data_IF_275696679413
#
_entry.id   IF_275696679413
#
_cell.length_a   1.000
_cell.length_b   1.000
_cell.length_c   1.000
_cell.angle_alpha   90.00
_cell.angle_beta   90.00
_cell.angle_gamma   90.00
#
_symmetry.space_group_name_H-M   'P 1'
#
loop_
_entity.id
_entity.type
_entity.pdbx_description
1 polymer ?
#
# COMPACT_ATOMS: atom_id res chain seq x y z
N UNK A 1 -28.47 -23.20 -17.94
CA UNK A 1 -29.65 -23.75 -18.74
C UNK A 1 -29.57 -22.98 -19.78
N UNK A 2 -29.09 -22.27 -20.96
CA UNK A 2 -29.28 -21.70 -22.04
C UNK A 2 -30.12 -22.17 -23.14
N UNK A 3 -31.94 -21.15 -23.19
CA UNK A 3 -32.35 -21.51 -23.95
C UNK A 3 -32.42 -20.40 -25.26
N UNK A 4 -31.86 -20.99 -26.30
CA UNK A 4 -31.69 -20.26 -27.50
C UNK A 4 -33.33 -20.42 -28.52
N UNK A 5 -33.47 -19.10 -28.72
CA UNK A 5 -34.57 -18.94 -29.49
C UNK A 5 -34.26 -18.70 -30.74
N UNK A 6 -34.42 -19.54 -32.02
CA UNK A 6 -33.72 -19.45 -33.03
C UNK A 6 -35.41 -19.37 -33.77
N UNK A 7 -35.81 -17.96 -34.31
CA UNK A 7 -36.65 -17.50 -35.82
C UNK A 7 -36.15 -17.88 -36.96
N UNK A 8 -35.92 -18.15 -37.21
CA UNK A 8 -35.62 -18.35 -39.01
C UNK A 8 -36.67 -18.16 -39.80
N UNK A 9 -37.20 -16.82 -40.08
CA UNK A 9 -37.93 -16.67 -41.59
C UNK A 9 -37.35 -16.64 -42.63
N UNK A 10 -37.43 -17.70 -43.57
CA UNK A 10 -37.17 -17.97 -45.07
C UNK A 10 -38.02 -16.79 -46.06
N UNK A 11 -37.69 -16.03 -46.58
CA UNK A 11 -38.28 -16.00 -48.02
C UNK A 11 -37.32 -15.92 -48.82
N UNK A 12 -38.11 -16.55 -50.06
CA UNK A 12 -37.52 -17.29 -51.36
C UNK A 12 -37.76 -16.36 -52.59
N UNK A 13 -36.79 -15.14 -53.03
CA UNK A 13 -36.78 -15.17 -54.62
C UNK A 13 -35.88 -15.23 -55.25
N UNK A 14 -36.15 -15.38 -56.46
CA UNK A 14 -35.36 -15.33 -57.94
C UNK A 14 -33.59 -16.73 -57.49
N UNK A 15 -33.86 -17.89 -56.77
CA UNK A 15 -32.89 -18.61 -56.83
C UNK A 15 -31.51 -18.75 -56.32
N UNK A 16 -31.56 -17.30 -56.13
CA UNK A 16 -30.18 -17.19 -54.96
C UNK A 16 -30.33 -17.03 -53.73
N UNK A 17 -29.50 -17.71 -52.95
CA UNK A 17 -29.67 -17.34 -51.19
C UNK A 17 -29.18 -16.32 -50.62
N UNK A 18 -29.62 -15.17 -50.40
CA UNK A 18 -28.92 -13.88 -50.11
C UNK A 18 -29.23 -14.08 -48.35
N UNK A 19 -27.83 -13.99 -47.66
CA UNK A 19 -28.06 -14.06 -46.24
C UNK A 19 -28.50 -12.66 -45.63
N UNK A 20 -29.63 -11.64 -45.55
CA UNK A 20 -29.79 -10.13 -45.21
C UNK A 20 -28.99 -10.32 -44.24
N UNK A 21 -28.85 -9.77 -43.72
CA UNK A 21 -28.33 -9.54 -41.70
C UNK A 21 -28.97 -7.85 -41.86
N UNK A 22 -30.38 -7.76 -41.23
CA UNK A 22 -30.32 -6.75 -40.83
C UNK A 22 -29.98 -6.12 -39.86
N UNK A 23 -29.36 -5.07 -40.24
CA UNK A 23 -28.72 -3.90 -39.03
C UNK A 23 -30.12 -3.10 -38.43
N UNK A 24 -30.97 -3.70 -37.44
CA UNK A 24 -31.03 -2.37 -36.82
C UNK A 24 -30.21 -1.07 -36.11
N UNK A 25 -30.59 -0.13 -36.62
CA UNK A 25 -30.12 0.99 -36.46
C UNK A 25 -31.01 1.69 -35.25
N UNK A 26 -31.09 1.77 -34.24
CA UNK A 26 -31.88 2.34 -32.77
C UNK A 26 -30.65 3.06 -32.35
N UNK A 27 -30.79 4.35 -32.64
CA UNK A 27 -29.75 5.44 -31.49
C UNK A 27 -30.46 5.25 -30.10
N UNK A 28 -29.25 4.21 -29.43
CA UNK A 28 -29.28 4.92 -27.81
C UNK A 28 -28.39 3.38 -27.00
N UNK A 29 -26.86 3.63 -27.54
CA UNK A 29 -26.06 3.23 -26.96
C UNK A 29 -26.13 4.10 -25.30
N UNK A 30 -26.97 3.20 -24.47
CA UNK A 30 -26.45 2.83 -23.07
C UNK A 30 -25.10 2.68 -22.64
N UNK A 31 -24.23 3.07 -23.13
CA UNK A 31 -22.57 3.11 -22.66
C UNK A 31 -22.48 3.11 -21.05
N UNK A 32 -23.35 1.74 -20.71
CA UNK A 32 -22.73 1.15 -19.34
C UNK A 32 -21.86 -0.30 -19.94
N UNK A 33 -20.62 0.16 -19.89
CA UNK A 33 -19.83 0.13 -19.86
C UNK A 33 -19.50 -0.42 -18.15
N UNK A 34 -19.79 -2.07 -17.95
CA UNK A 34 -19.26 -2.28 -16.33
C UNK A 34 -17.95 -2.43 -16.52
N UNK A 35 -17.07 -1.55 -16.33
CA UNK A 35 -15.66 -1.11 -16.13
C UNK A 35 -15.71 -2.29 -15.03
N UNK A 36 -15.18 -3.37 -15.15
CA UNK A 36 -14.77 -4.54 -13.62
C UNK A 36 -14.05 -3.41 -12.80
N UNK A 37 -14.41 -3.58 -11.58
CA UNK A 37 -13.85 -2.71 -9.95
C UNK A 37 -12.59 -2.88 -10.18
N UNK A 38 -11.75 -2.01 -10.60
CA UNK A 38 -10.40 -2.23 -10.38
C UNK A 38 -9.94 -1.41 -9.13
N UNK A 39 -9.53 -1.93 -8.04
CA UNK A 39 -9.30 -1.26 -7.00
C UNK A 39 -8.25 -0.51 -7.33
N UNK A 40 -6.79 -0.57 -8.03
CA UNK A 40 -5.86 0.30 -8.18
C UNK A 40 -6.20 1.02 -9.02
N UNK A 41 -7.17 1.30 -9.88
CA UNK A 41 -7.32 1.89 -10.75
C UNK A 41 -7.96 3.61 -9.90
N UNK A 42 -8.98 2.50 -9.38
CA UNK A 42 -9.46 3.83 -8.35
C UNK A 42 -9.00 4.91 -7.72
N UNK A 43 -7.84 3.73 -6.74
CA UNK A 43 -6.68 4.57 -5.90
C UNK A 43 -5.72 5.49 -6.61
N UNK A 44 -5.46 5.06 -7.83
CA UNK A 44 -4.47 5.96 -8.88
C UNK A 44 -5.20 7.37 -9.04
N UNK A 45 -6.71 7.23 -9.46
CA UNK A 45 -7.42 8.31 -9.84
C UNK A 45 -7.48 9.39 -8.96
N UNK A 46 -7.83 8.37 -7.41
CA UNK A 46 -8.33 9.39 -6.45
C UNK A 46 -6.95 10.54 -5.98
N UNK A 47 -5.80 9.80 -5.70
CA UNK A 47 -4.78 10.14 -4.89
C UNK A 47 -3.77 11.13 -6.41
N UNK A 48 -3.66 11.02 -7.51
CA UNK A 48 -3.90 11.71 -8.66
C UNK A 48 -4.33 13.10 -8.88
N UNK A 49 -6.07 13.06 -8.68
CA UNK A 49 -6.54 14.23 -8.14
C UNK A 49 -6.05 14.64 -6.74
N UNK A 50 -5.91 14.44 -5.59
CA UNK A 50 -5.52 14.47 -3.91
C UNK A 50 -4.16 15.72 -4.55
N UNK A 51 -3.32 15.05 -5.25
CA UNK A 51 -1.82 15.85 -5.41
C UNK A 51 -2.12 16.92 -6.01
N UNK A 52 -3.22 17.11 -6.71
CA UNK A 52 -3.41 18.51 -7.39
C UNK A 52 -4.45 19.52 -6.51
N UNK A 53 -4.96 19.13 -5.96
CA UNK A 53 -6.25 19.55 -4.73
C UNK A 53 -6.04 19.10 -3.93
N UNK A 54 -6.41 19.53 -2.65
CA UNK A 54 -6.88 18.92 -1.15
C UNK A 54 -7.43 18.38 -0.85
N UNK A 55 -7.78 17.07 -0.48
CA UNK A 55 -8.99 16.34 -0.47
C UNK A 55 -8.77 16.05 1.43
N UNK A 56 -10.30 16.77 1.63
CA UNK A 56 -10.45 16.62 3.40
C UNK A 56 -11.11 15.56 3.88
N UNK A 57 -11.75 14.97 2.93
CA UNK A 57 -12.51 13.20 3.34
C UNK A 57 -10.95 12.40 3.58
N UNK A 58 -9.88 12.78 3.27
CA UNK A 58 -8.94 11.63 3.20
C UNK A 58 -7.98 11.70 4.62
N UNK A 59 -8.38 12.97 4.98
CA UNK A 59 -7.72 13.44 6.32
C UNK A 59 -8.34 12.78 8.29
N UNK A 60 -7.53 11.91 8.44
CA UNK A 60 -7.57 12.31 10.09
C UNK A 60 -6.62 13.31 11.02
N UNK A 61 -7.53 13.39 11.94
CA UNK A 61 -6.78 14.60 12.37
C UNK A 61 -5.49 14.22 13.30
N UNK A 62 -4.09 14.57 13.10
CA UNK A 62 -2.94 14.03 13.19
C UNK A 62 -2.35 15.07 13.44
N UNK A 63 -1.71 15.21 14.83
CA UNK A 63 -0.52 15.94 15.37
C UNK A 63 0.92 15.56 15.23
N UNK A 64 1.29 16.20 13.98
CA UNK A 64 2.90 16.18 14.00
C UNK A 64 3.63 17.18 14.68
N UNK A 65 5.04 16.50 14.92
CA UNK A 65 5.92 18.08 15.63
C UNK A 65 6.52 19.34 14.73
N UNK A 66 5.29 20.49 15.67
CA UNK A 66 5.90 21.25 14.39
C UNK A 66 7.34 21.82 14.01
N UNK A 67 7.80 21.52 14.61
CA UNK A 67 9.83 21.52 14.27
C UNK A 67 9.98 21.26 13.27
N UNK A 68 9.61 19.55 12.99
CA UNK A 68 9.79 19.03 11.40
C UNK A 68 9.14 19.26 10.47
N UNK A 69 7.80 20.41 10.74
CA UNK A 69 7.44 21.10 9.71
C UNK A 69 7.80 22.34 8.82
N UNK A 70 8.25 22.66 9.95
CA UNK A 70 8.79 24.23 9.84
C UNK A 70 9.80 23.89 8.17
N UNK A 71 10.52 22.82 7.88
CA UNK A 71 11.81 22.78 6.73
C UNK A 71 10.63 22.05 5.54
N UNK A 72 9.28 22.09 5.37
CA UNK A 72 8.53 21.21 4.42
C UNK A 72 7.85 22.10 3.96
N UNK A 73 7.86 22.10 2.66
CA UNK A 73 6.97 23.27 1.61
C UNK A 73 5.40 23.02 2.65
N UNK A 74 4.54 24.00 1.77
CA UNK A 74 2.79 24.33 2.43
C UNK A 74 2.11 23.05 1.65
N UNK A 75 2.55 23.28 0.10
CA UNK A 75 2.18 22.14 -0.52
C UNK A 75 1.83 20.63 -0.55
N UNK A 76 3.19 20.34 0.27
CA UNK A 76 3.46 19.38 1.08
C UNK A 76 3.07 18.41 1.85
N UNK A 77 2.80 19.82 2.76
CA UNK A 77 1.71 19.36 4.61
C UNK A 77 0.13 19.32 3.87
N UNK A 78 -0.33 20.03 3.19
CA UNK A 78 -1.88 20.52 2.86
C UNK A 78 -1.96 19.02 1.48
N UNK A 79 -1.69 18.15 0.91
CA UNK A 79 -1.49 17.15 -0.04
C UNK A 79 -1.29 16.17 0.58
N UNK A 80 -0.94 15.76 2.04
CA UNK A 80 -0.57 14.54 2.22
C UNK A 80 -1.64 13.98 3.26
N UNK A 81 -2.27 12.82 3.11
CA UNK A 81 -2.83 12.07 4.05
C UNK A 81 -2.96 10.61 4.63
N UNK A 82 -3.08 11.07 5.89
CA UNK A 82 -2.65 9.68 7.14
C UNK A 82 -3.21 9.85 8.27
N UNK A 83 -3.24 8.90 8.93
CA UNK A 83 -3.90 8.93 10.28
C UNK A 83 -3.41 8.52 11.23
N UNK A 84 -1.35 8.59 11.03
CA UNK A 84 -0.77 8.66 12.27
C UNK A 84 0.61 9.53 12.17
N UNK A 85 1.07 9.13 12.77
CA UNK A 85 2.64 9.75 12.62
C UNK A 85 3.51 8.19 13.74
N UNK A 86 3.98 7.56 11.93
CA UNK A 86 4.68 6.73 12.62
C UNK A 86 6.19 7.11 12.47
N UNK A 87 6.60 8.12 12.38
CA UNK A 87 8.15 8.88 12.29
C UNK A 87 8.76 9.13 13.47
N UNK A 88 7.86 8.91 14.36
CA UNK A 88 7.95 9.34 16.14
C UNK A 88 9.23 7.90 16.55
N UNK A 89 8.83 7.24 15.87
CA UNK A 89 9.36 5.94 16.30
C UNK A 89 10.61 5.33 15.15
N UNK A 90 11.15 6.15 14.68
CA UNK A 90 12.51 6.08 14.18
C UNK A 90 13.57 6.57 15.20
N UNK A 91 14.81 6.06 14.51
CA UNK A 91 16.04 6.12 15.19
C UNK A 91 16.93 6.92 14.70
N UNK A 92 17.88 7.90 15.05
CA UNK A 92 18.94 8.43 14.51
C UNK A 92 20.30 6.93 13.72
N UNK A 93 20.72 8.05 12.52
CA UNK A 93 20.86 6.76 11.68
C UNK A 93 20.52 5.22 10.94
N UNK A 94 19.32 5.37 11.03
CA UNK A 94 18.26 4.53 10.09
C UNK A 94 18.66 4.69 8.42
N UNK A 95 18.43 4.08 7.95
CA UNK A 95 17.77 3.63 6.71
C UNK A 95 16.04 3.11 6.78
N UNK A 96 15.03 4.26 6.82
CA UNK A 96 13.68 4.06 6.23
C UNK A 96 13.34 3.90 5.26
N UNK A 97 12.37 3.15 5.10
CA UNK A 97 11.68 2.94 3.79
C UNK A 97 10.08 3.19 4.23
N UNK A 98 9.42 4.19 3.43
CA UNK A 98 8.66 4.80 3.86
C UNK A 98 7.36 4.12 2.26
N UNK A 99 6.35 3.73 3.08
CA UNK A 99 5.49 2.90 1.70
C UNK A 99 4.06 3.86 1.34
N UNK A 100 4.25 4.44 0.16
CA UNK A 100 2.93 5.22 -0.27
C UNK A 100 3.31 6.28 0.26
N UNK A 101 4.58 7.19 -0.17
CA UNK A 101 4.88 7.88 0.23
C UNK A 101 4.20 9.19 0.07
N UNK A 102 3.12 9.44 -0.73
CA UNK A 102 2.76 10.46 -1.28
C UNK A 102 3.33 12.07 -1.90
N UNK A 103 3.09 13.09 -1.09
CA UNK A 103 3.47 13.89 -1.34
C UNK A 103 5.14 14.41 -0.41
N UNK A 104 5.32 13.10 0.06
CA UNK A 104 6.78 13.10 1.08
C UNK A 104 7.01 13.23 2.66
N UNK A 105 5.29 13.64 2.85
CA UNK A 105 5.75 14.06 4.30
C UNK A 105 6.00 13.36 5.44
N UNK A 106 5.82 12.57 5.38
CA UNK A 106 6.49 11.24 6.25
C UNK A 106 8.00 10.95 6.26
N UNK A 107 8.29 10.54 4.80
CA UNK A 107 9.96 10.82 4.11
C UNK A 107 10.73 12.29 5.00
N UNK A 108 10.48 13.36 4.84
CA UNK A 108 10.52 14.45 5.37
C UNK A 108 10.83 15.04 6.43
N UNK A 109 9.93 14.03 7.15
CA UNK A 109 9.89 14.09 8.74
C UNK A 109 10.88 13.41 9.15
N UNK A 110 10.80 11.91 8.62
CA UNK A 110 11.68 10.89 8.94
C UNK A 110 13.03 11.34 8.75
N UNK A 111 13.62 12.32 8.04
CA UNK A 111 14.94 12.47 7.26
C UNK A 111 15.22 13.47 8.48
N UNK A 112 14.64 14.57 9.20
CA UNK A 112 14.95 14.93 10.20
C UNK A 112 15.33 14.49 11.49
N UNK A 113 14.68 13.49 11.93
CA UNK A 113 14.48 12.36 12.91
C UNK A 113 15.81 11.52 13.12
N UNK A 114 16.35 10.91 11.59
CA UNK A 114 17.09 10.05 11.31
C UNK A 114 18.97 10.85 10.99
N UNK A 115 18.69 11.91 10.63
CA UNK A 115 19.66 12.99 10.60
C UNK A 115 20.33 12.78 9.39
N UNK A 116 21.63 13.47 9.09
CA UNK A 116 22.94 13.25 7.93
C UNK A 116 23.25 11.97 7.83
N UNK A 117 23.26 10.96 8.67
CA UNK A 117 23.82 10.10 8.47
C UNK A 117 22.75 8.46 8.43
N UNK A 118 21.54 9.17 8.42
CA UNK A 118 20.74 8.11 8.06
C UNK A 118 19.93 8.58 6.58
N UNK A 119 19.64 8.01 6.15
CA UNK A 119 18.83 7.66 4.81
C UNK A 119 17.35 7.30 4.87
N UNK A 120 16.48 7.90 4.32
CA UNK A 120 14.99 7.79 3.29
C UNK A 120 14.75 7.24 1.85
N UNK A 121 14.06 6.57 1.84
CA UNK A 121 13.70 6.14 0.68
C UNK A 121 12.03 6.37 0.75
N UNK A 122 11.48 6.66 -0.08
CA UNK A 122 9.74 7.30 -0.17
C UNK A 122 9.45 6.31 -1.31
N UNK A 123 8.34 5.34 -1.44
CA UNK A 123 7.73 4.36 -2.66
C UNK A 123 6.65 4.89 -2.59
N UNK A 124 6.00 5.42 -4.12
CA UNK A 124 5.00 5.66 -4.69
C UNK A 124 4.52 5.06 -5.62
N UNK A 125 3.31 4.88 -6.15
CA UNK A 125 2.96 4.37 -7.23
C UNK A 125 2.46 5.58 -8.05
N UNK A 126 1.95 6.46 -7.94
CA UNK A 126 1.33 7.67 -8.44
C UNK A 126 2.50 8.74 -8.83
N UNK A 127 2.24 9.00 -10.12
CA UNK A 127 3.64 9.68 -10.86
C UNK A 127 2.96 11.14 -10.29
N UNK A 128 1.90 11.86 -10.14
CA UNK A 128 1.67 13.48 -9.62
C UNK A 128 2.09 13.43 -8.07
N UNK A 129 2.11 12.44 -7.35
CA UNK A 129 2.32 12.38 -5.56
C UNK A 129 3.95 12.58 -5.94
N UNK A 130 4.56 11.36 -6.56
CA UNK A 130 6.01 11.66 -6.63
C UNK A 130 6.66 13.08 -7.44
N UNK A 131 5.92 13.74 -8.27
CA UNK A 131 6.50 14.88 -8.99
C UNK A 131 6.29 15.82 -7.72
N UNK A 132 5.45 16.05 -7.15
CA UNK A 132 5.56 16.98 -5.95
C UNK A 132 6.92 16.64 -4.88
N UNK A 133 6.77 15.58 -4.21
CA UNK A 133 7.43 14.91 -3.15
C UNK A 133 9.35 15.32 -3.98
N UNK A 134 9.44 15.30 -5.42
CA UNK A 134 10.43 15.08 -6.02
C UNK A 134 11.02 16.75 -6.66
N UNK A 135 9.93 17.14 -6.40
CA UNK A 135 10.45 18.86 -6.83
C UNK A 135 10.47 19.46 -5.37
N UNK A 136 10.05 19.52 -3.97
CA UNK A 136 10.42 19.49 -2.60
C UNK A 136 11.42 18.71 -2.01
N UNK A 137 12.00 18.05 -2.28
CA UNK A 137 13.24 17.12 -1.71
C UNK A 137 14.90 18.30 -2.21
N UNK A 138 14.95 19.31 -3.01
CA UNK A 138 16.09 19.63 -3.16
C UNK A 138 15.86 21.25 -1.93
N UNK A 139 14.65 22.09 -1.43
CA UNK A 139 14.16 22.99 -0.97
C UNK A 139 14.38 22.39 0.70
N UNK A 140 13.62 20.71 0.81
CA UNK A 140 14.25 20.39 1.78
C UNK A 140 15.04 20.50 2.61
N UNK A 141 15.92 19.67 1.24
CA UNK A 141 17.28 19.45 1.81
C UNK A 141 18.12 21.03 2.01
N UNK A 142 17.75 21.96 1.47
CA UNK A 142 18.67 23.42 1.57
C UNK A 142 18.34 23.60 3.12
N UNK A 143 17.02 23.28 3.34
CA UNK A 143 16.30 24.01 4.51
C UNK A 143 17.24 23.13 5.81
N UNK A 144 17.21 21.78 5.62
CA UNK A 144 17.29 21.05 6.75
C UNK A 144 19.61 20.89 6.80
N UNK A 145 19.76 20.96 5.68
CA UNK A 145 21.30 21.53 5.24
C UNK A 145 22.12 20.48 4.37
N UNK A 146 21.28 19.14 4.27
CA UNK A 146 21.58 17.56 3.95
C UNK A 146 20.94 16.98 3.15
N UNK A 147 21.40 16.26 2.21
CA UNK A 147 20.09 15.46 1.37
C UNK A 147 20.37 14.16 1.82
N UNK A 148 19.12 13.82 2.40
CA UNK A 148 18.91 11.59 2.29
C UNK A 148 18.02 11.42 1.86
N UNK A 149 17.08 11.94 1.40
CA UNK A 149 15.49 11.73 1.18
C UNK A 149 15.81 11.09 -0.32
N UNK A 150 15.10 10.14 -1.06
CA UNK A 150 14.92 9.77 -2.44
C UNK A 150 13.84 8.82 -2.58
N UNK A 151 13.00 9.43 -3.48
CA UNK A 151 11.71 8.73 -3.93
C UNK A 151 12.04 7.76 -4.98
N UNK A 152 11.13 6.62 -5.37
CA UNK A 152 10.60 5.71 -6.32
C UNK A 152 9.58 5.58 -6.77
N UNK A 153 9.41 5.08 -8.01
CA UNK A 153 8.46 4.90 -8.55
C UNK A 153 8.04 2.73 -8.42
N UNK A 154 7.18 2.51 -7.65
CA UNK A 154 7.06 1.48 -7.71
C UNK A 154 5.71 0.72 -6.74
N UNK A 155 5.25 -0.69 -6.73
CA UNK A 155 4.18 -1.09 -6.13
C UNK A 155 4.61 -1.26 -4.50
N UNK A 156 3.86 -1.17 -3.25
CA UNK A 156 4.43 -1.81 -2.22
C UNK A 156 4.14 -3.10 -1.79
N UNK A 157 3.73 -3.68 -2.60
CA UNK A 157 3.26 -5.34 -2.53
C UNK A 157 4.13 -5.79 -3.80
N UNK A 158 5.44 -5.24 -4.27
CA UNK A 158 6.11 -5.51 -5.03
C UNK A 158 7.90 -4.56 -5.02
N UNK A 159 8.55 -5.00 -4.39
CA UNK A 159 9.77 -3.74 -3.36
C UNK A 159 10.66 -4.15 -4.50
N UNK A 160 10.76 -5.33 -5.36
CA UNK A 160 11.72 -5.46 -5.94
C UNK A 160 11.94 -5.10 -7.65
N UNK A 161 10.56 -4.60 -8.26
CA UNK A 161 10.40 -3.98 -9.45
C UNK A 161 10.17 -2.37 -9.41
N UNK A 162 11.65 -1.72 -9.81
CA UNK A 162 11.56 -0.26 -9.98
C UNK A 162 10.91 -0.05 -11.36
N UNK A 163 9.71 0.75 -10.86
CA UNK A 163 8.72 1.00 -12.13
C UNK A 163 9.04 1.94 -13.03
N UNK A 164 10.34 2.85 -12.71
CA UNK A 164 10.87 4.13 -13.54
C UNK A 164 12.09 3.53 -14.66
N UNK A 165 12.36 2.71 -13.73
CA UNK A 165 13.73 1.51 -14.94
C UNK A 165 12.75 0.72 -15.72
N UNK A 166 12.00 -0.22 -15.87
CA UNK A 166 10.80 -0.57 -16.49
C UNK A 166 10.10 0.38 -18.12
N UNK A 167 9.87 1.65 -17.02
CA UNK A 167 9.49 2.64 -17.86
C UNK A 167 10.98 3.06 -19.18
N UNK A 168 11.80 3.28 -18.16
CA UNK A 168 13.35 3.40 -19.66
C UNK A 168 13.47 2.30 -20.26
N UNK A 169 13.63 1.14 -19.80
CA UNK A 169 13.50 -0.10 -20.34
C UNK A 169 12.52 -0.33 -21.67
N UNK A 170 11.45 0.51 -21.26
CA UNK A 170 10.01 0.07 -22.51
C UNK A 170 10.48 1.44 -23.32
N UNK A 171 10.79 2.21 -23.24
CA UNK A 171 11.04 3.65 -24.26
C UNK A 171 12.32 3.18 -25.34
N UNK A 172 13.31 1.96 -24.77
CA UNK A 172 14.26 1.92 -25.28
C UNK A 172 13.75 0.58 -26.14
N UNK A 173 13.12 -0.25 -25.75
CA UNK A 173 12.39 -1.44 -26.21
C UNK A 173 11.00 -1.37 -26.41
N UNK A 174 9.91 -0.81 -27.07
CA UNK A 174 8.48 -0.86 -27.09
C UNK A 174 8.09 -2.33 -26.98
N UNK A 175 6.70 -2.27 -27.15
CA UNK A 175 6.24 -3.74 -27.35
C UNK A 175 5.24 -3.86 -28.44
N UNK A 176 5.75 -4.34 -29.86
CA UNK A 176 5.37 -4.24 -30.75
C UNK A 176 4.08 -5.32 -31.08
N UNK A 177 4.40 -6.56 -30.73
CA UNK A 177 3.86 -7.59 -30.81
C UNK A 177 3.38 -8.93 -29.83
N UNK A 178 3.19 -9.73 -29.61
CA UNK A 178 3.52 -11.11 -28.66
C UNK A 178 4.70 -11.73 -28.21
N UNK A 179 5.51 -11.69 -29.26
CA UNK A 179 7.14 -12.03 -28.98
C UNK A 179 7.63 -10.95 -28.08
N UNK A 180 7.54 -9.28 -28.21
CA UNK A 180 7.67 -8.43 -27.62
C UNK A 180 7.02 -8.26 -26.24
N UNK A 181 5.94 -8.63 -26.26
CA UNK A 181 5.36 -9.00 -24.39
C UNK A 181 6.35 -10.14 -23.71
N UNK A 182 6.49 -11.19 -24.42
CA UNK A 182 7.46 -12.06 -23.83
C UNK A 182 8.10 -11.81 -23.48
N UNK A 183 9.26 -11.07 -24.13
CA UNK A 183 10.66 -10.17 -23.78
C UNK A 183 10.79 -9.12 -22.25
N UNK A 184 9.24 -8.63 -22.82
CA UNK A 184 8.76 -7.94 -21.53
C UNK A 184 8.79 -8.64 -20.44
N UNK A 185 8.16 -10.03 -20.19
CA UNK A 185 7.98 -10.64 -19.30
C UNK A 185 9.19 -11.31 -18.58
N UNK A 186 10.42 -11.55 -19.70
CA UNK A 186 11.51 -11.83 -19.16
C UNK A 186 12.25 -10.73 -18.39
N UNK A 187 12.36 -9.70 -19.19
CA UNK A 187 12.93 -8.71 -19.12
C UNK A 187 12.65 -8.03 -17.50
N UNK A 188 11.02 -7.75 -16.63
CA UNK A 188 10.58 -7.63 -15.72
C UNK A 188 11.53 -8.76 -14.71
N UNK A 189 11.21 -9.97 -14.71
CA UNK A 189 11.54 -10.83 -14.05
C UNK A 189 13.47 -10.60 -14.05
N UNK A 190 14.58 -10.41 -14.95
CA UNK A 190 15.51 -9.85 -14.34
C UNK A 190 15.91 -8.91 -13.71
N UNK A 191 14.89 -7.69 -14.15
CA UNK A 191 15.23 -6.69 -13.25
C UNK A 191 14.45 -6.98 -11.98
N UNK A 192 13.62 -7.73 -11.65
CA UNK A 192 13.27 -8.33 -9.57
C UNK A 192 14.46 -8.98 -9.74
N UNK A 193 15.27 -9.76 -10.03
CA UNK A 193 16.34 -10.83 -9.52
C UNK A 193 17.61 -9.90 -9.60
N UNK A 194 18.13 -9.31 -10.81
CA UNK A 194 19.47 -8.99 -11.08
C UNK A 194 19.50 -7.00 -10.35
N UNK A 195 18.34 -6.56 -9.87
CA UNK A 195 18.40 -5.18 -9.51
C UNK A 195 17.18 -4.54 -8.46
N UNK A 196 16.87 -5.55 -7.78
CA UNK A 196 16.10 -5.35 -6.84
C UNK A 196 15.78 -4.03 -6.36
N UNK A 197 14.63 -3.53 -6.65
CA UNK A 197 14.46 -1.51 -6.59
C UNK A 197 14.72 -1.63 -5.01
N UNK A 198 14.38 -2.50 -3.73
CA UNK A 198 14.78 -2.50 -2.50
C UNK A 198 15.52 -4.16 -2.07
N UNK A 199 16.28 -3.75 -2.27
CA UNK A 199 17.47 -5.02 -1.76
C UNK A 199 16.84 -5.69 -0.57
N UNK A 200 17.35 -7.51 -0.71
CA UNK A 200 16.78 -8.22 0.94
C UNK A 200 17.49 -7.58 2.19
N UNK A 201 17.38 -7.81 3.36
CA UNK A 201 17.80 -7.01 4.59
C UNK A 201 18.81 -5.97 4.58
N UNK A 202 17.70 -4.81 4.29
CA UNK A 202 18.57 -3.73 3.86
C UNK A 202 18.56 -2.05 4.46
N UNK A 203 16.42 -2.44 5.26
CA UNK A 203 15.99 -1.47 5.38
C UNK A 203 16.47 -1.89 7.26
N UNK A 204 16.44 -0.72 7.87
CA UNK A 204 16.60 -0.36 9.64
C UNK A 204 15.02 -0.39 9.62
N UNK A 205 14.17 0.55 9.28
CA UNK A 205 12.79 0.56 9.73
C UNK A 205 11.85 1.18 8.66
N UNK A 206 10.80 0.08 8.58
CA UNK A 206 10.11 0.45 7.73
C UNK A 206 8.60 1.40 8.33
N UNK A 207 8.32 2.84 7.59
CA UNK A 207 7.09 3.31 8.08
C UNK A 207 5.72 3.51 7.18
N UNK A 208 4.63 3.66 6.98
CA UNK A 208 3.77 3.51 6.13
C UNK A 208 2.71 4.06 7.08
N UNK A 209 1.51 5.19 6.61
CA UNK A 209 0.73 6.03 6.88
C UNK A 209 -0.48 5.82 6.00
N UNK A 210 -1.87 5.15 6.92
CA UNK A 210 -3.09 4.53 6.03
C UNK A 210 -2.71 3.91 4.17
N UNK A 211 -2.13 3.49 4.08
CA UNK A 211 -1.62 2.73 2.51
C UNK A 211 -1.83 1.33 2.28
N UNK A 212 -1.75 0.73 3.93
CA UNK A 212 -1.82 -0.72 3.69
C UNK A 212 -2.97 -1.56 3.07
N UNK A 213 -4.29 -0.54 3.61
CA UNK A 213 -5.65 -0.94 2.80
C UNK A 213 -6.17 -0.51 1.67
N UNK A 214 -5.07 -0.06 1.08
CA UNK A 214 -5.20 0.40 -0.90
C UNK A 214 -4.81 -0.95 -1.10
N UNK A 215 -4.02 -1.59 -0.61
CA UNK A 215 -3.59 -2.69 -1.40
C UNK A 215 -5.16 -4.19 -1.62
N UNK A 216 -5.20 -4.31 -2.85
CA UNK A 216 -6.34 -5.20 -2.71
C UNK A 216 -5.85 -6.80 -2.10
N UNK A 217 -6.99 -7.21 -1.53
CA UNK A 217 -7.04 -7.91 -0.63
C UNK A 217 -6.24 -9.39 -0.86
N UNK A 218 -6.09 -9.68 -1.96
CA UNK A 218 -5.09 -11.19 -2.67
C UNK A 218 -3.60 -10.77 -2.65
N UNK A 219 -3.64 -9.44 -2.30
CA UNK A 219 -2.06 -9.15 -2.79
C UNK A 219 -1.48 -8.64 -1.43
N UNK A 220 -2.12 -8.52 0.11
CA UNK A 220 -1.66 -8.16 1.08
C UNK A 220 -1.03 -9.19 1.76
N UNK A 221 -0.79 -10.40 1.43
CA UNK A 221 -0.26 -11.28 1.92
C UNK A 221 1.91 -11.40 1.17
N UNK A 222 1.54 -10.74 -0.03
CA UNK A 222 2.63 -10.85 -0.76
C UNK A 222 3.32 -9.52 0.15
N UNK A 223 2.27 -8.25 -0.10
CA UNK A 223 3.40 -6.97 0.83
C UNK A 223 3.67 -7.44 2.00
N UNK A 224 3.41 -8.07 3.35
CA UNK A 224 3.38 -8.42 4.33
C UNK A 224 5.16 -9.59 3.93
N UNK A 225 4.99 -10.07 3.04
CA UNK A 225 6.21 -10.55 2.74
C UNK A 225 7.48 -10.05 2.12
N UNK A 226 7.05 -8.71 0.99
CA UNK A 226 7.90 -8.03 0.72
C UNK A 226 8.58 -7.36 2.23
N UNK A 227 7.66 -6.47 2.95
CA UNK A 227 8.31 -5.86 4.57
C UNK A 227 8.86 -6.59 4.88
N UNK A 228 8.60 -7.81 5.60
CA UNK A 228 9.72 -8.87 6.02
C UNK A 228 11.16 -9.16 5.38
N UNK A 229 11.02 -9.44 3.57
CA UNK A 229 12.04 -9.35 3.06
C UNK A 229 12.81 -8.28 3.20
N UNK A 230 12.95 -6.93 3.10
CA UNK A 230 13.48 -5.79 2.95
C UNK A 230 14.45 -5.75 4.44
N UNK A 231 13.66 -5.65 5.37
CA UNK A 231 13.91 -5.47 6.91
C UNK A 231 15.40 -6.02 7.22
N UNK A 232 16.12 -5.33 7.66
CA UNK A 232 17.07 -6.07 8.44
C UNK A 232 16.73 -7.23 9.63
N UNK A 233 17.90 -7.87 10.41
CA UNK A 233 17.29 -8.82 11.26
C UNK A 233 17.71 -7.69 12.46
N UNK A 234 16.61 -7.90 13.26
CA UNK A 234 16.47 -6.67 14.39
C UNK A 234 15.56 -5.32 13.62
N UNK A 235 15.45 -5.14 12.33
CA UNK A 235 15.00 -4.65 12.33
C UNK A 235 13.24 -4.40 12.46
N UNK A 236 12.64 -3.16 12.08
CA UNK A 236 11.20 -2.67 12.23
C UNK A 236 10.03 -2.31 11.80
N UNK A 237 9.14 -2.95 11.17
CA UNK A 237 7.41 -1.73 10.60
C UNK A 237 6.88 -0.89 11.86
N UNK A 238 6.20 0.18 11.39
CA UNK A 238 5.48 1.15 12.29
C UNK A 238 4.84 1.34 10.98
N UNK A 239 3.52 0.77 11.09
CA UNK A 239 2.65 1.48 10.68
C UNK A 239 1.09 1.65 11.30
N UNK A 240 1.04 3.05 10.58
CA UNK A 240 -0.59 3.90 11.25
C UNK A 240 -1.41 3.37 9.98
N UNK A 241 -2.43 2.46 10.42
CA UNK A 241 -3.53 2.43 9.47
C UNK A 241 -4.86 2.28 10.24
N UNK A 242 -5.93 1.86 9.08
CA UNK A 242 -7.06 1.75 10.17
C UNK A 242 -7.27 0.45 10.48
N UNK A 243 -8.16 0.28 10.90
CA UNK A 243 -8.38 -1.16 11.67
C UNK A 243 -10.25 -1.35 11.53
N UNK A 244 -10.85 -1.99 11.59
CA UNK A 244 -12.25 -2.48 11.31
C UNK A 244 -12.49 -3.81 12.76
N UNK A 245 -13.30 -3.25 13.74
CA UNK A 245 -14.27 -4.55 14.97
C UNK A 245 -14.73 -5.44 14.38
N UNK A 246 -14.90 -6.02 12.76
CA UNK A 246 -15.27 -7.09 12.03
C UNK A 246 -15.27 -6.86 10.75
N UNK A 247 -15.22 -7.73 10.04
CA UNK A 247 -14.65 -7.67 8.51
C UNK A 247 -15.88 -6.80 8.02
N UNK A 248 -15.49 -5.75 6.95
CA UNK A 248 -15.90 -5.11 6.30
C UNK A 248 -17.01 -6.39 5.23
N UNK A 249 -18.48 -5.13 4.37
CA UNK A 249 -19.44 -6.05 4.03
C UNK A 249 -18.63 -6.07 2.61
N UNK A 250 -19.02 -7.65 1.82
CA UNK A 250 -19.18 -7.21 0.25
C UNK A 250 -19.25 -6.08 -0.40
N UNK A 251 -20.50 -5.65 -0.13
CA UNK A 251 -20.90 -4.25 -0.40
C UNK A 251 -20.13 -2.73 -0.32
N UNK A 252 -19.06 -2.69 1.02
CA UNK A 252 -18.24 -2.02 0.78
C UNK A 252 -17.29 -2.43 0.29
N UNK A 253 -16.66 -3.47 -0.16
CA UNK A 253 -15.49 -3.81 -1.05
C UNK A 253 -15.72 -3.52 -2.25
N UNK A 254 -17.18 -3.34 -2.63
CA UNK A 254 -17.45 -2.77 -3.95
C UNK A 254 -17.71 -1.42 -4.13
N UNK A 255 -17.48 -0.62 -3.09
CA UNK A 255 -17.62 1.02 -3.12
C UNK A 255 -16.19 1.66 -3.28
N UNK A 256 -16.27 2.09 -4.81
CA UNK A 256 -15.04 2.60 -5.11
C UNK A 256 -14.68 4.02 -4.34
N UNK A 257 -15.09 4.82 -3.26
CA UNK A 257 -14.96 5.80 -2.99
C UNK A 257 -14.45 5.03 -1.26
N UNK A 258 -15.33 4.23 -0.69
CA UNK A 258 -15.00 4.06 0.76
C UNK A 258 -13.20 3.14 0.27
N UNK A 259 -13.10 2.17 -0.68
CA UNK A 259 -11.60 1.88 -0.91
C UNK A 259 -10.93 2.36 -1.03
N UNK A 260 -10.97 3.72 -1.41
CA UNK A 260 -9.88 4.82 -1.63
C UNK A 260 -10.13 5.63 -0.90
N UNK A 261 -10.56 5.40 0.45
CA UNK A 261 -10.94 6.63 1.44
C UNK A 261 -10.18 5.33 2.74
N UNK A 262 -9.46 4.13 2.61
CA UNK A 262 -8.78 3.26 3.67
C UNK A 262 -10.10 2.48 4.15
N UNK A 263 -11.35 2.20 4.07
CA UNK A 263 -12.16 1.87 4.57
C UNK A 263 -12.25 0.40 4.11
N UNK A 264 -12.19 0.49 2.69
CA UNK A 264 -13.13 -1.13 2.04
C UNK A 264 -12.26 -2.00 2.22
N UNK A 265 -10.54 -1.83 2.17
CA UNK A 265 -9.74 -2.86 2.42
C UNK A 265 -9.53 -2.94 4.10
N UNK A 266 -9.95 -2.41 4.99
CA UNK A 266 -9.05 -2.29 6.14
C UNK A 266 -9.62 -3.98 7.26
N UNK A 267 -8.31 -4.24 7.52
CA UNK A 267 -8.63 -5.96 8.00
C UNK A 267 -8.70 -5.17 9.45
N UNK A 268 -9.59 -6.42 9.89
CA UNK A 268 -10.11 -6.48 11.64
C UNK A 268 -8.46 -6.72 11.89
N UNK A 269 -8.66 -6.00 13.81
CA UNK A 269 -7.49 -5.59 14.29
C UNK A 269 -6.92 -7.20 14.67
N UNK A 270 -7.70 -8.14 14.71
CA UNK A 270 -7.02 -9.99 14.61
C UNK A 270 -6.26 -9.90 13.56
N UNK A 271 -6.93 -9.93 12.43
CA UNK A 271 -6.58 -10.50 10.79
C UNK A 271 -5.28 -9.26 10.84
N UNK A 272 -5.29 -8.08 10.87
CA UNK A 272 -4.21 -7.54 10.96
C UNK A 272 -2.45 -7.74 11.95
N UNK A 273 -2.89 -8.04 12.95
CA UNK A 273 -2.00 -9.17 13.92
C UNK A 273 -1.33 -10.01 13.13
N UNK A 274 -2.42 -10.99 12.92
CA UNK A 274 -2.18 -11.96 11.96
C UNK A 274 -1.47 -11.92 10.79
N UNK A 275 -1.77 -10.85 9.92
CA UNK A 275 -0.91 -10.71 8.82
C UNK A 275 0.30 -10.55 9.16
N UNK A 276 1.24 -9.96 10.17
CA UNK A 276 2.46 -9.73 10.31
C UNK A 276 3.02 -11.06 10.88
N UNK A 277 2.22 -11.47 11.97
CA UNK A 277 2.43 -13.08 12.53
C UNK A 277 3.20 -14.08 11.10
N UNK A 278 2.21 -14.16 10.33
CA UNK A 278 2.09 -15.08 9.48
C UNK A 278 3.49 -14.69 8.22
N UNK A 279 3.79 -13.89 8.48
CA UNK A 279 4.56 -13.17 7.80
C UNK A 279 6.34 -13.08 8.08
N UNK A 280 6.08 -13.47 9.61
CA UNK A 280 7.13 -13.81 10.41
C UNK A 280 7.48 -13.31 11.45
N UNK A 281 6.79 -12.27 11.78
CA UNK A 281 7.34 -10.64 12.37
C UNK A 281 6.67 -11.37 14.02
N UNK A 282 7.37 -10.36 14.73
CA UNK A 282 7.28 -10.66 16.03
C UNK A 282 7.35 -9.42 16.90
N UNK A 283 7.36 -9.83 18.03
CA UNK A 283 6.82 -8.60 19.19
C UNK A 283 5.82 -7.78 18.93
N UNK A 284 4.92 -7.91 18.31
CA UNK A 284 4.19 -7.23 17.57
C UNK A 284 3.37 -6.49 18.70
N UNK A 285 3.07 -5.28 18.93
CA UNK A 285 2.74 -4.33 19.55
C UNK A 285 1.69 -3.35 19.09
N UNK A 286 0.55 -2.58 19.64
CA UNK A 286 -0.24 -1.05 19.36
C UNK A 286 0.80 -0.46 20.02
N UNK A 287 1.21 0.34 19.06
CA UNK A 287 1.93 1.84 20.11
C UNK A 287 0.99 3.03 20.34
N UNK A 288 0.06 2.72 19.24
CA UNK A 288 -1.37 3.87 19.47
C UNK A 288 -2.45 3.26 18.91
N UNK A 289 -3.42 3.30 19.58
CA UNK A 289 -4.79 2.76 19.58
C UNK A 289 -5.79 3.60 20.19
N UNK A 290 -6.54 4.26 18.84
CA UNK A 290 -7.73 5.08 19.21
C UNK A 290 -9.07 4.65 19.29
N UNK A 291 -9.31 4.89 20.89
CA UNK A 291 -10.35 3.99 21.47
C UNK A 291 -11.84 4.59 20.87
N UNK A 292 -11.99 6.03 20.89
CA UNK A 292 -12.80 6.40 19.70
C UNK A 292 -13.04 6.26 18.78
N UNK A 293 -13.91 6.02 17.88
CA UNK A 293 -14.36 5.88 16.37
C UNK A 293 -13.71 6.44 15.70
N UNK A 294 -13.33 6.72 14.25
CA UNK A 294 -12.66 7.49 13.43
C UNK A 294 -14.16 7.61 12.55
N UNK A 295 -14.53 6.34 12.59
CA UNK A 295 -15.78 6.33 11.84
C UNK A 295 -17.05 4.79 12.17
N UNK A 296 -18.04 4.75 11.65
CA UNK A 296 -18.89 3.79 11.80
C UNK A 296 -19.82 4.01 10.64
N UNK A 297 -19.53 3.15 9.76
CA UNK A 297 -20.50 2.79 8.80
C UNK A 297 -20.70 1.38 8.34
N UNK A 298 -22.13 1.33 8.37
CA UNK A 298 -23.49 0.06 8.00
C UNK A 298 -23.13 -0.81 9.63
N UNK A 299 -22.56 -0.08 10.57
CA UNK A 299 -22.56 -0.71 11.68
C UNK A 299 -21.33 -1.34 12.38
N UNK A 300 -20.11 -1.10 10.70
CA UNK A 300 -18.51 -1.35 11.29
C UNK A 300 -17.88 -0.34 11.80
N UNK A 301 -17.30 -0.44 12.82
CA UNK A 301 -16.41 0.80 13.49
C UNK A 301 -15.33 0.62 12.93
N UNK A 302 -14.26 1.54 12.64
CA UNK A 302 -13.33 2.21 11.85
C UNK A 302 -12.44 2.89 13.30
N UNK A 303 -11.07 1.88 13.38
CA UNK A 303 -10.31 3.10 14.50
C UNK A 303 -9.25 3.57 13.50
N UNK A 304 -8.38 4.46 14.42
CA UNK A 304 -6.96 4.40 13.57
C UNK A 304 -6.25 3.58 14.70
N UNK A 305 -4.78 2.99 14.17
CA UNK A 305 -4.12 2.14 15.35
C UNK A 305 -2.23 2.54 14.16
N UNK A 306 -1.35 2.40 15.01
CA UNK A 306 -0.23 2.28 14.82
C UNK A 306 0.51 0.87 15.78
N UNK A 307 0.74 -0.20 15.34
CA UNK A 307 1.51 -0.91 15.04
C UNK A 307 2.65 -1.06 14.67
N UNK A 308 3.95 -1.24 15.78
CA UNK A 308 5.30 -2.11 15.78
C UNK A 308 5.29 -3.66 15.43
N UNK A 309 6.56 -4.02 14.65
CA UNK A 309 6.46 -5.50 14.30
C UNK A 309 8.14 -5.47 13.82
N UNK A 310 8.41 -6.79 14.72
CA UNK A 310 10.13 -6.98 14.52
C UNK A 310 10.48 -7.98 13.61
N UNK A 311 11.47 -7.65 12.70
CA UNK A 311 12.50 -8.80 12.22
C UNK A 311 13.14 -9.71 13.17
N UNK A 312 13.31 -11.24 13.29
CA UNK A 312 13.23 -11.62 13.94
C UNK A 312 14.50 -13.09 13.70
N UNK A 313 15.33 -12.91 14.03
CA UNK A 313 16.75 -14.29 13.67
C UNK A 313 15.58 -15.25 13.77
N UNK A 314 15.43 -16.32 12.32
CA UNK A 314 14.91 -17.94 12.33
C UNK A 314 15.58 -18.32 13.34
N UNK A 315 15.63 -18.82 14.69
CA UNK A 315 16.46 -19.84 14.87
C UNK A 315 15.93 -21.35 14.73
N UNK A 316 16.63 -21.82 14.36
CA UNK A 316 15.83 -23.30 13.90
C UNK A 316 16.80 -23.93 14.82
N UNK A 317 16.23 -23.92 15.95
CA UNK A 317 17.23 -24.63 17.18
C UNK A 317 15.75 -25.20 17.78
N UNK A 318 15.74 -26.26 18.14
CA UNK A 318 14.66 -27.19 18.46
C UNK A 318 14.43 -27.00 20.11
N UNK A 319 15.78 -26.12 20.94
CA UNK A 319 16.14 -25.98 22.09
C UNK A 319 16.16 -24.19 22.64
N UNK A 320 15.47 -23.36 21.92
CA UNK A 320 15.28 -21.79 22.39
C UNK A 320 13.65 -21.80 23.01
N UNK A 321 14.50 -21.54 24.73
CA UNK A 321 13.44 -21.67 25.82
C UNK A 321 13.38 -19.72 25.75
N UNK A 322 12.58 -19.08 25.47
CA UNK A 322 12.23 -18.09 25.35
C UNK A 322 11.36 -17.85 27.02
N UNK A 323 11.84 -16.75 27.50
CA UNK A 323 11.16 -15.91 28.48
C UNK A 323 10.51 -14.90 27.95
N UNK A 324 9.54 -14.27 27.77
CA UNK A 324 8.58 -13.21 27.63
C UNK A 324 7.50 -12.65 28.62
N UNK A 325 8.49 -11.69 29.36
CA UNK A 325 7.65 -10.29 30.16
C UNK A 325 6.43 -9.63 29.37
N UNK A 326 5.16 -10.16 29.68
CA UNK A 326 3.94 -9.35 29.05
C UNK A 326 4.18 -7.66 30.03
N UNK A 327 4.40 -6.40 28.95
CA UNK A 327 4.46 -5.05 29.71
C UNK A 327 3.15 -4.65 30.04
N UNK A 328 1.95 -5.39 29.46
CA UNK A 328 0.47 -4.26 29.28
C UNK A 328 0.05 -3.73 27.81
N UNK A 329 -0.82 -3.44 27.18
CA UNK A 329 -1.37 -2.81 28.37
C UNK A 329 -3.15 -3.51 28.65
N UNK A 330 -2.85 -4.63 28.42
CA UNK A 330 -4.03 -6.20 28.22
C UNK A 330 -4.51 -6.30 29.59
N UNK A 331 -5.39 -6.66 30.11
CA UNK A 331 -5.64 -7.20 31.51
C UNK A 331 -5.28 -8.98 31.59
N UNK A 332 -5.24 -9.63 29.80
CA UNK A 332 -4.84 -10.91 30.02
C UNK A 332 -4.23 -11.29 28.36
N UNK A 333 -3.66 -12.11 28.09
CA UNK A 333 -2.87 -12.83 26.97
C UNK A 333 -3.91 -14.11 26.75
N UNK A 334 -4.71 -13.86 25.57
CA UNK A 334 -5.03 -15.67 25.56
C UNK A 334 -4.08 -16.50 24.70
N UNK A 335 -3.78 -17.76 25.75
CA UNK A 335 -2.67 -18.46 25.05
C UNK A 335 -3.24 -19.44 23.32
N UNK A 336 -2.64 -19.27 22.11
CA UNK A 336 -3.09 -19.99 21.62
C UNK A 336 -2.54 -21.46 21.53
N UNK A 337 -3.06 -22.33 20.99
CA UNK A 337 -2.81 -24.07 21.16
C UNK A 337 -1.00 -24.42 21.07
N UNK A 338 -0.21 -23.57 20.97
CA UNK A 338 1.34 -23.24 20.24
C UNK A 338 2.35 -22.99 21.01
N UNK A 339 1.49 -22.22 22.25
CA UNK A 339 2.48 -21.59 23.21
C UNK A 339 2.76 -22.55 24.44
N UNK A 340 3.44 -23.34 24.88
CA UNK A 340 3.20 -24.12 26.36
C UNK A 340 3.15 -23.04 27.51
N UNK A 341 2.41 -23.82 28.11
CA UNK A 341 1.74 -23.61 29.65
C UNK A 341 2.83 -22.65 30.61
N UNK A 342 3.54 -21.61 30.42
CA UNK A 342 4.84 -21.31 31.23
C UNK A 342 4.97 -19.94 31.26
N UNK A 343 3.02 -18.98 30.69
CA UNK A 343 3.02 -17.47 31.01
C UNK A 343 2.10 -17.37 32.09
N UNK A 344 2.82 -17.05 33.23
CA UNK A 344 1.68 -16.76 34.30
C UNK A 344 2.41 -15.66 34.99
#
# INVERSE_FOLDING_TARGET
>A
MFRVCSEESKQRYNGDTVLAVRYWGGDELMSGQNEEFSVQAAVSRRYAAAARAVEPELCCAVQYDARFLEAIPSEVIERDYGCGDPSRYLNPGETVLDLGSGTGKICFIASQVVGAEGRVIGIDMTDDMLEVARRAAPEVAENIGYANVSFRKGRIQDLKLDLDDLEQSLSEKPIGDANGFLELEERVERLRSEQPMIEDDSIDAIVSNCVLNLVDADKKRLMFSELFRVLKVGGRAVISDIVSDQPVTEKMMQDAELWSGCLSGAMTENDFIEAFENAGFYGIRFRKFDVEPWRVIDGVVFRSVTIEAFKGISIESEEAIYEAIYQGPFKAILERESFNESFL
#
